data_IF_137325178561
#
_entry.id   IF_137325178561
#
_cell.length_a   1.000
_cell.length_b   1.000
_cell.length_c   1.000
_cell.angle_alpha   90.00
_cell.angle_beta   90.00
_cell.angle_gamma   90.00
#
_symmetry.space_group_name_H-M   'P 1'
#
loop_
_entity.id
_entity.type
_entity.pdbx_description
1 polymer ?
#
# COMPACT_ATOMS: atom_id res chain seq x y z
N UNK A 1 2.17 9.50 -3.84
CA UNK A 1 3.50 10.07 -3.16
C UNK A 1 3.65 9.71 -2.02
N UNK A 2 4.24 9.12 -1.06
CA UNK A 2 4.66 9.00 0.51
C UNK A 2 5.26 9.89 0.65
N UNK A 3 5.45 9.95 2.18
CA UNK A 3 6.80 10.69 3.11
C UNK A 3 6.74 10.18 4.56
N UNK A 4 7.66 9.66 5.21
CA UNK A 4 7.28 9.84 6.60
C UNK A 4 7.66 11.05 7.56
N UNK A 5 6.84 11.28 8.98
CA UNK A 5 7.20 12.42 9.38
C UNK A 5 7.17 11.30 10.80
N UNK A 6 8.57 11.88 11.55
CA UNK A 6 9.45 11.47 12.69
C UNK A 6 9.39 12.49 13.25
N UNK A 7 9.00 12.28 14.37
CA UNK A 7 9.03 13.39 15.80
C UNK A 7 9.08 15.02 15.08
N UNK A 8 8.14 15.70 14.30
CA UNK A 8 8.28 16.82 13.80
C UNK A 8 9.08 17.08 12.79
N UNK A 9 10.03 16.12 12.56
CA UNK A 9 11.13 16.27 11.04
C UNK A 9 9.96 15.27 9.95
N UNK A 10 10.11 15.92 8.84
CA UNK A 10 9.17 15.21 8.05
C UNK A 10 10.55 14.66 6.70
N UNK A 11 9.97 13.54 6.08
CA UNK A 11 11.31 13.70 4.90
C UNK A 11 10.81 13.89 3.71
N UNK A 12 11.57 13.95 2.71
CA UNK A 12 10.65 14.34 1.79
C UNK A 12 10.00 13.03 0.51
N UNK A 13 8.99 13.83 0.00
CA UNK A 13 8.21 13.16 -0.78
C UNK A 13 9.14 12.02 -2.12
N UNK A 14 8.43 11.10 -1.62
CA UNK A 14 8.84 9.51 -2.64
C UNK A 14 8.16 9.05 -3.32
N UNK A 15 7.76 8.98 -4.75
CA UNK A 15 6.63 8.76 -5.44
C UNK A 15 6.64 7.11 -5.71
N UNK A 16 5.41 6.57 -5.95
CA UNK A 16 5.66 5.09 -6.22
C UNK A 16 4.57 5.22 -7.33
N UNK A 17 4.66 4.03 -8.26
CA UNK A 17 4.16 4.19 -9.52
C UNK A 17 2.94 2.79 -9.33
N UNK A 18 3.37 1.85 -8.27
CA UNK A 18 2.68 1.05 -7.91
C UNK A 18 2.12 0.67 -6.86
N UNK A 19 3.22 1.16 -6.00
CA UNK A 19 2.65 0.84 -4.16
C UNK A 19 3.51 1.34 -3.41
N UNK A 20 3.11 2.13 -1.88
CA UNK A 20 3.69 2.28 -0.49
C UNK A 20 3.43 1.20 0.08
N UNK A 21 4.45 0.28 0.16
CA UNK A 21 4.39 -1.11 1.70
C UNK A 21 4.59 -0.54 3.10
N UNK A 22 4.29 -0.76 3.90
CA UNK A 22 4.94 -1.16 5.44
C UNK A 22 4.55 -2.37 5.72
N UNK A 23 5.70 -3.02 6.32
CA UNK A 23 5.88 -4.17 6.44
C UNK A 23 6.89 -3.94 8.01
N UNK A 24 6.72 -5.37 8.45
CA UNK A 24 7.27 -5.90 9.56
C UNK A 24 8.99 -5.93 9.10
N UNK A 25 9.70 -5.91 9.94
CA UNK A 25 11.25 -6.69 9.68
C UNK A 25 11.41 -7.64 10.88
N UNK A 26 11.56 -8.69 10.08
CA UNK A 26 12.30 -10.28 10.24
C UNK A 26 11.36 -10.86 11.24
N UNK A 27 11.64 -11.30 12.51
CA UNK A 27 10.73 -12.12 13.37
C UNK A 27 9.90 -11.21 14.21
N UNK A 28 9.77 -9.67 14.62
CA UNK A 28 9.19 -8.71 14.73
C UNK A 28 7.95 -9.36 15.21
N UNK A 29 6.99 -8.29 15.81
CA UNK A 29 5.37 -9.27 16.41
C UNK A 29 4.86 -8.15 15.38
N UNK A 30 3.15 -8.51 15.60
CA UNK A 30 2.41 -8.01 14.78
C UNK A 30 2.55 -6.26 15.18
N UNK A 31 2.29 -5.57 14.17
CA UNK A 31 2.41 -3.76 14.14
C UNK A 31 0.50 -3.59 14.32
N UNK A 32 0.48 -2.31 14.80
CA UNK A 32 -0.60 -1.69 14.95
C UNK A 32 -0.77 -0.64 13.90
N UNK A 33 -1.53 -0.70 12.70
CA UNK A 33 -1.57 0.33 12.04
C UNK A 33 -3.11 1.20 12.22
N UNK A 34 -2.80 2.53 12.88
CA UNK A 34 -3.84 3.16 12.79
C UNK A 34 -4.21 4.16 11.60
N UNK A 35 -5.29 4.09 10.79
CA UNK A 35 -5.44 4.69 9.39
C UNK A 35 -6.70 5.94 9.34
N UNK A 36 -5.99 6.81 9.50
CA UNK A 36 -6.61 8.10 9.15
C UNK A 36 -7.21 8.20 7.39
N UNK A 37 -7.64 8.93 7.31
CA UNK A 37 -8.59 9.16 6.00
C UNK A 37 -9.23 11.01 5.93
N UNK A 38 -8.34 11.72 5.49
CA UNK A 38 -8.93 13.04 5.50
C UNK A 38 -9.16 13.59 6.95
N UNK A 39 -8.16 13.02 7.76
CA UNK A 39 -8.28 13.58 9.19
C UNK A 39 -9.20 12.70 10.10
N UNK A 40 -9.94 11.66 9.76
CA UNK A 40 -10.56 10.73 10.29
C UNK A 40 -10.62 9.76 10.27
N UNK A 41 -10.85 8.52 11.63
CA UNK A 41 -10.50 7.55 11.89
C UNK A 41 -10.91 6.98 10.95
N UNK A 42 -9.93 5.79 10.10
CA UNK A 42 -10.90 4.74 9.15
C UNK A 42 -11.03 3.23 9.84
N UNK A 43 -9.82 2.97 10.28
CA UNK A 43 -9.43 1.80 10.81
C UNK A 43 -8.87 1.68 11.70
N UNK A 44 -8.54 0.55 12.93
CA UNK A 44 -7.01 0.10 12.94
C UNK A 44 -6.92 -1.82 12.42
N UNK A 45 -5.84 -1.96 11.99
CA UNK A 45 -5.56 -3.24 11.58
C UNK A 45 -4.07 -3.70 12.59
N UNK A 46 -4.33 -4.77 12.86
CA UNK A 46 -3.20 -5.81 13.12
C UNK A 46 -2.92 -6.69 12.79
N UNK A 47 -1.50 -6.10 11.79
CA UNK A 47 -1.04 -7.28 10.71
C UNK A 47 0.34 -6.93 10.40
N UNK A 48 0.76 -8.19 9.88
CA UNK A 48 2.52 -8.18 9.01
C UNK A 48 2.15 -7.03 8.59
N UNK A 49 1.83 -6.05 7.84
CA UNK A 49 1.92 -5.01 6.94
C UNK A 49 0.61 -4.46 6.56
N UNK A 50 1.13 -3.65 5.94
CA UNK A 50 0.22 -2.73 5.00
C UNK A 50 0.62 -2.42 3.60
N UNK A 51 -0.35 -2.22 2.20
CA UNK A 51 -0.23 -2.01 1.36
C UNK A 51 -1.16 -0.95 0.84
N UNK A 52 -0.85 0.50 0.18
CA UNK A 52 -1.23 1.30 -0.19
C UNK A 52 -0.47 1.54 -2.03
N UNK A 53 -2.30 0.89 -2.60
CA UNK A 53 -1.15 0.63 -4.30
C UNK A 53 -2.41 1.57 -4.78
N UNK A 54 -1.69 1.84 -6.06
CA UNK A 54 -2.54 2.70 -7.57
C UNK A 54 -3.11 1.27 -8.07
N UNK A 55 -3.79 1.31 -8.79
CA UNK A 55 -4.50 1.03 -9.97
C UNK A 55 -3.46 0.26 -10.61
N UNK A 56 -2.69 0.56 -10.86
CA UNK A 56 -1.24 0.22 -11.60
C UNK A 56 -0.45 -0.85 -10.94
N UNK A 57 -0.81 -0.73 -9.68
CA UNK A 57 0.17 -1.44 -8.63
C UNK A 57 -0.98 -2.95 -8.31
N UNK A 58 -2.31 -2.73 -8.29
CA UNK A 58 -3.50 -3.33 -8.00
C UNK A 58 -3.28 -4.72 -8.15
N UNK A 59 -2.54 -5.15 -9.46
CA UNK A 59 -2.10 -6.58 -10.03
C UNK A 59 -0.61 -6.82 -9.64
N UNK A 60 0.29 -6.21 -8.79
CA UNK A 60 1.01 -6.56 -7.62
C UNK A 60 1.63 -6.81 -6.79
N UNK A 61 2.13 -6.39 -5.82
CA UNK A 61 1.82 -6.73 -4.65
C UNK A 61 0.82 -7.01 -3.95
N UNK A 62 -0.07 -6.21 -4.18
CA UNK A 62 -1.75 -5.81 -3.70
C UNK A 62 -2.03 -7.39 -4.01
N UNK A 63 -2.06 -7.45 -4.90
CA UNK A 63 -3.02 -8.97 -5.94
C UNK A 63 -2.48 -9.92 -4.67
N UNK A 64 -1.47 -10.27 -4.80
CA UNK A 64 -0.43 -11.47 -3.86
C UNK A 64 -1.04 -10.92 -2.22
N UNK A 65 -1.88 -9.69 -1.72
CA UNK A 65 -1.92 -9.76 -0.44
C UNK A 65 -3.77 -10.00 -0.36
N UNK A 66 -4.60 -10.01 -1.41
CA UNK A 66 -5.37 -10.63 -1.71
C UNK A 66 -6.34 -9.41 -2.03
N UNK A 67 -5.61 -8.23 -2.48
CA UNK A 67 -6.80 -7.00 -2.66
C UNK A 67 -6.81 -7.20 -4.05
N UNK A 68 -7.88 -5.96 -4.04
CA UNK A 68 -8.97 -6.48 -5.49
C UNK A 68 -8.22 -5.74 -6.85
N UNK A 69 -8.44 -6.71 -7.86
CA UNK A 69 -7.74 -6.36 -9.12
C UNK A 69 -8.61 -4.66 -9.67
N UNK A 70 -7.79 -3.51 -9.93
CA UNK A 70 -8.32 -2.37 -10.52
C UNK A 70 -8.23 -2.36 -11.28
N UNK A 71 -8.81 -1.53 -12.67
CA UNK A 71 -8.40 -1.16 -13.89
C UNK A 71 -7.75 -0.05 -13.81
N UNK A 72 -6.44 -0.07 -14.31
CA UNK A 72 -5.57 1.49 -14.52
C UNK A 72 -6.20 2.71 -15.00
N UNK A 73 -7.22 2.91 -15.14
CA UNK A 73 -7.56 4.01 -15.64
C UNK A 73 -8.90 4.57 -14.46
N UNK A 74 -9.42 3.89 -13.13
CA UNK A 74 -9.70 4.47 -12.29
C UNK A 74 -8.68 4.91 -11.32
N UNK A 75 -9.70 5.88 -10.98
CA UNK A 75 -9.56 7.15 -9.74
C UNK A 75 -9.32 6.70 -8.71
N UNK A 76 -8.95 5.65 -8.29
CA UNK A 76 -8.48 5.41 -7.06
C UNK A 76 -7.26 4.96 -5.98
N UNK A 77 -7.39 5.09 -4.63
CA UNK A 77 -6.59 4.47 -3.91
C UNK A 77 -6.22 2.67 -3.32
N UNK A 78 -5.95 2.26 -3.04
CA UNK A 78 -6.39 0.98 -2.41
C UNK A 78 -6.11 0.79 -1.09
N UNK A 79 -5.79 0.29 -0.13
CA UNK A 79 -5.18 -0.02 1.33
C UNK A 79 -5.93 -1.69 1.47
N UNK A 80 -4.67 -2.10 1.64
CA UNK A 80 -4.83 -3.54 1.26
C UNK A 80 -3.68 -4.52 2.87
N UNK A 81 -4.11 -4.48 3.89
CA UNK A 81 -3.61 -5.51 5.11
C UNK A 81 -2.93 -6.72 4.19
N UNK A 82 -1.89 -6.77 5.10
CA UNK A 82 -1.17 -7.98 4.70
C UNK A 82 -1.14 -9.14 5.92
N UNK A 83 -1.52 -10.23 5.83
CA UNK A 83 -1.57 -10.95 6.97
C UNK A 83 -2.56 -10.50 8.36
N UNK A 84 -3.54 -9.91 7.79
CA UNK A 84 -4.30 -9.12 8.83
C UNK A 84 -4.74 -10.46 10.06
N UNK A 85 -4.83 -10.20 11.27
CA UNK A 85 -5.15 -10.97 12.67
C UNK A 85 -6.60 -10.56 12.82
N UNK A 86 -7.15 -10.25 12.87
CA UNK A 86 -9.02 -9.87 12.38
C UNK A 86 -9.45 -10.74 11.26
N UNK A 87 -10.06 -10.90 11.37
CA UNK A 87 -11.40 -11.87 10.26
C UNK A 87 -11.78 -11.01 9.24
N UNK A 88 -12.43 -9.87 9.89
CA UNK A 88 -13.10 -8.85 8.93
C UNK A 88 -12.53 -7.66 8.51
N UNK A 89 -10.71 -7.64 8.43
CA UNK A 89 -10.18 -6.86 7.53
C UNK A 89 -9.75 -6.89 6.16
N UNK A 90 -10.58 -6.54 5.68
CA UNK A 90 -11.11 -6.36 4.24
C UNK A 90 -9.88 -5.18 3.53
N UNK A 91 -9.84 -5.36 2.26
CA UNK A 91 -9.05 -4.09 1.64
C UNK A 91 -9.95 -3.55 1.13
N UNK A 92 -9.94 -1.88 1.25
CA UNK A 92 -10.40 -1.03 1.56
C UNK A 92 -9.93 -0.35 -0.48
N UNK A 93 -11.49 0.82 -0.88
CA UNK A 93 -11.18 1.24 -2.26
C UNK A 93 -11.44 2.69 -2.06
N UNK A 94 -10.60 3.29 -2.01
CA UNK A 94 -10.32 4.97 -1.52
C UNK A 94 -10.55 6.11 -2.77
N UNK A 95 -10.92 6.99 -2.57
CA UNK A 95 -10.85 7.94 -3.75
C UNK A 95 -9.71 8.26 -3.52
N UNK A 96 -9.22 8.91 -5.36
CA UNK A 96 -7.51 9.07 -5.59
C UNK A 96 -7.37 10.46 -4.78
N UNK A 97 -8.21 11.61 -5.03
CA UNK A 97 -7.84 12.49 -3.63
C UNK A 97 -7.78 12.17 -2.42
N UNK A 98 -8.19 11.43 -1.66
CA UNK A 98 -8.16 11.56 -0.52
C UNK A 98 -6.42 11.10 0.25
N UNK A 99 -6.58 11.99 0.96
CA UNK A 99 -5.24 11.96 2.00
C UNK A 99 -4.91 10.82 3.04
N UNK A 100 -4.49 9.88 3.13
CA UNK A 100 -4.47 8.52 4.34
C UNK A 100 -3.04 8.83 4.77
N UNK A 101 -3.17 8.97 6.03
CA UNK A 101 -1.90 9.09 7.00
C UNK A 101 -2.19 7.37 7.99
N UNK A 102 -1.32 6.66 7.91
CA UNK A 102 -1.08 5.76 8.55
C UNK A 102 0.31 5.77 10.01
N UNK A 103 -0.71 5.51 11.27
CA UNK A 103 0.42 5.98 12.06
C UNK A 103 0.68 4.39 12.85
N UNK A 104 2.15 4.39 13.23
CA UNK A 104 2.45 3.19 13.64
C UNK A 104 2.24 3.29 15.12
N UNK A 105 1.53 2.16 15.66
CA UNK A 105 1.47 1.69 16.91
C UNK A 105 2.42 0.88 17.47
N UNK A 106 2.30 1.06 18.61
CA UNK A 106 2.93 -0.12 19.97
C UNK A 106 1.75 -1.41 19.93
N UNK A 107 1.65 -2.44 19.71
CA UNK A 107 0.94 -3.65 20.78
C UNK A 107 1.23 -3.40 22.06
N UNK A 108 2.09 -3.23 22.26
CA UNK A 108 2.78 -3.04 23.56
C UNK A 108 3.93 -2.27 24.26
N UNK A 109 3.70 -1.76 25.17
CA UNK A 109 4.48 -1.17 25.72
C UNK A 109 6.32 -1.02 25.85
N UNK A 110 6.29 -2.70 26.50
CA UNK A 110 7.39 -3.03 26.54
C UNK A 110 8.34 -3.53 25.20
N UNK A 111 8.11 -3.38 23.93
CA UNK A 111 8.61 -3.50 22.74
C UNK A 111 8.79 -2.65 21.58
N UNK A 112 10.31 -2.10 20.96
CA UNK A 112 10.23 -1.63 19.96
C UNK A 112 9.86 -2.60 18.59
N UNK A 113 8.68 -2.43 18.26
CA UNK A 113 9.08 -2.88 16.94
C UNK A 113 9.20 -2.37 15.39
N UNK A 114 9.99 -3.10 14.45
CA UNK A 114 10.83 -2.25 13.63
C UNK A 114 9.65 -2.75 12.46
N UNK A 115 9.62 -1.78 11.52
CA UNK A 115 8.73 -1.83 10.41
C UNK A 115 9.95 -0.80 9.12
N UNK A 116 9.68 -0.92 8.49
CA UNK A 116 10.05 -0.72 7.07
C UNK A 116 9.21 -0.28 5.82
N UNK A 117 9.14 0.73 5.47
CA UNK A 117 7.98 1.60 4.34
C UNK A 117 9.27 1.23 3.27
N UNK A 118 8.59 0.75 2.18
CA UNK A 118 9.08 0.69 1.05
C UNK A 118 8.44 1.27 -0.06
N UNK A 119 8.88 2.08 -1.75
CA UNK A 119 8.25 2.65 -2.35
C UNK A 119 8.70 1.49 -3.79
N UNK A 120 7.59 1.54 -4.34
CA UNK A 120 8.27 -0.08 -5.56
C UNK A 120 8.86 -0.90 -5.17
N UNK A 121 9.29 -0.91 -3.62
CA UNK A 121 10.28 -2.15 -3.97
C UNK A 121 11.56 -1.58 -3.30
N UNK A 122 11.72 -0.27 -4.19
CA UNK A 122 13.28 -0.07 -4.66
C UNK A 122 13.81 1.08 -3.18
N UNK A 123 13.27 1.63 -2.68
CA UNK A 123 13.76 2.43 -1.70
C UNK A 123 13.31 2.25 -0.06
N UNK A 124 13.57 2.23 0.87
CA UNK A 124 13.91 1.60 2.17
C UNK A 124 13.74 2.72 2.91
N UNK A 125 12.77 2.67 4.08
CA UNK A 125 12.89 3.78 5.19
C UNK A 125 12.57 2.63 6.41
N UNK A 126 13.40 2.71 7.80
CA UNK A 126 12.90 2.36 9.01
C UNK A 126 11.72 3.39 9.33
N UNK A 127 10.91 2.56 9.86
CA UNK A 127 9.78 3.12 11.18
C UNK A 127 10.55 2.89 12.48
N UNK A 128 9.71 3.53 13.56
CA UNK A 128 9.92 3.48 14.89
C UNK A 128 8.16 3.73 15.40
N UNK A 129 7.82 3.16 16.22
CA UNK A 129 6.42 3.56 16.65
C UNK A 129 6.35 4.97 16.91
N UNK A 130 5.26 6.10 16.91
CA UNK A 130 4.93 7.15 17.00
C UNK A 130 5.58 7.73 15.37
N UNK A 131 6.12 7.42 14.67
CA UNK A 131 5.94 7.39 12.81
C UNK A 131 4.23 7.84 12.34
N UNK A 132 4.82 9.02 11.50
CA UNK A 132 3.24 8.86 10.74
C UNK A 132 4.15 8.43 9.25
N UNK A 133 3.18 7.21 8.29
CA UNK A 133 3.63 7.87 6.91
C UNK A 133 2.33 8.27 6.47
N UNK A 134 2.32 9.63 5.66
CA UNK A 134 1.10 9.99 4.89
C UNK A 134 1.35 9.56 3.47
N UNK A 135 0.63 9.33 2.62
CA UNK A 135 0.13 8.75 1.51
C UNK A 135 -0.90 9.47 0.67
N UNK A 136 -0.31 10.03 -0.25
CA UNK A 136 -1.40 11.06 -1.29
C UNK A 136 -1.25 11.02 -2.51
N UNK A 137 -2.30 11.50 -3.41
CA UNK A 137 -2.06 11.21 -4.74
C UNK A 137 -0.60 12.42 -5.61
N UNK A 138 0.15 11.39 -6.43
CA UNK A 138 1.54 12.35 -6.94
C UNK A 138 0.83 13.55 -7.95
N UNK A 139 1.49 15.06 -7.90
CA UNK A 139 1.58 15.55 -8.33
C UNK A 139 2.14 15.16 -10.05
N UNK A 140 3.45 14.21 -9.77
CA UNK A 140 4.04 13.86 -10.89
C UNK A 140 3.01 12.64 -11.78
N UNK A 141 3.43 12.89 -13.01
CA UNK A 141 2.46 11.80 -14.06
C UNK A 141 3.52 10.82 -14.52
N UNK A 142 2.55 9.52 -14.31
CA UNK A 142 4.00 8.29 -15.09
C UNK A 142 2.64 8.29 -16.46
N UNK A 143 3.93 8.58 -17.58
CA UNK A 143 3.10 8.13 -19.39
C UNK A 143 3.74 6.93 -19.44
N UNK A 144 3.01 6.27 -19.39
CA UNK A 144 3.36 4.77 -19.83
C UNK A 144 2.40 4.31 -21.61
N UNK A 145 3.44 3.88 -22.00
CA UNK A 145 3.71 3.99 -23.53
C UNK A 145 3.41 2.73 -23.79
N UNK A 146 1.87 2.31 -24.90
CA UNK A 146 1.84 0.48 -24.63
C UNK A 146 2.13 0.95 -26.56
N UNK A 147 2.97 -0.65 -26.61
CA UNK A 147 3.98 -0.77 -27.82
C UNK A 147 3.18 -1.68 -28.46
N UNK A 148 2.30 -2.94 -27.85
CA UNK A 148 1.12 -3.67 -28.46
C UNK A 148 -0.02 -3.75 -27.60
N UNK A 149 -1.45 -3.55 -28.84
CA UNK A 149 -2.20 -3.27 -28.75
C UNK A 149 -2.83 -4.11 -27.70
N UNK A 150 -2.38 -4.91 -26.68
CA UNK A 150 -3.01 -5.77 -25.75
C UNK A 150 -4.26 -4.82 -24.85
N UNK A 151 -5.23 -5.58 -24.88
CA UNK A 151 -5.96 -5.15 -23.92
C UNK A 151 -5.92 -5.25 -22.54
N UNK A 152 -6.14 -4.23 -20.94
CA UNK A 152 -6.06 -4.94 -20.07
C UNK A 152 -7.16 -6.05 -19.28
N UNK A 153 -7.50 -6.49 -20.04
CA UNK A 153 -8.60 -7.51 -19.71
C UNK A 153 -7.74 -8.81 -20.51
N UNK A 154 -7.07 -8.88 -21.59
CA UNK A 154 -6.50 -10.10 -21.88
C UNK A 154 -5.21 -10.12 -21.09
N UNK A 155 -4.47 -9.06 -20.82
CA UNK A 155 -3.66 -9.43 -19.79
C UNK A 155 -3.55 -9.78 -18.16
N UNK A 156 -4.71 -9.48 -17.82
CA UNK A 156 -5.72 -9.62 -16.70
C UNK A 156 -5.98 -11.51 -17.00
N UNK A 157 -6.14 -11.66 -18.21
CA UNK A 157 -6.86 -13.47 -17.95
C UNK A 157 -5.65 -13.93 -17.97
N UNK A 158 -4.63 -13.54 -18.84
CA UNK A 158 -3.27 -14.56 -18.45
C UNK A 158 -2.83 -14.70 -17.24
N UNK A 159 -2.81 -13.20 -16.66
CA UNK A 159 -1.61 -13.38 -15.40
C UNK A 159 -2.82 -14.14 -14.48
N UNK A 160 -4.34 -14.04 -14.26
CA UNK A 160 -5.21 -14.67 -12.99
C UNK A 160 -5.49 -15.83 -13.24
N UNK A 161 -5.43 -16.23 -14.41
CA UNK A 161 -6.66 -17.22 -15.16
C UNK A 161 -5.58 -18.81 -15.05
N UNK A 162 -4.91 -18.07 -15.79
CA UNK A 162 -3.41 -19.60 -15.46
C UNK A 162 -3.89 -20.63 -16.87
N UNK A 163 -4.53 -19.84 -17.82
CA UNK A 163 -4.98 -20.54 -18.82
C UNK A 163 -4.05 -20.30 -20.22
N UNK A 164 -3.20 -21.03 -20.79
CA UNK A 164 -2.35 -21.19 -21.79
C UNK A 164 -3.32 -20.49 -23.26
N UNK A 165 -2.74 -19.88 -23.98
CA UNK A 165 -2.88 -19.46 -25.07
C UNK A 165 -3.31 -20.79 -25.98
N UNK A 166 -4.75 -20.73 -25.91
CA UNK A 166 -5.40 -21.94 -27.28
C UNK A 166 -6.62 -21.21 -27.46
N UNK A 167 -6.33 -20.20 -28.50
CA UNK A 167 -7.16 -19.85 -29.59
C UNK A 167 -7.32 -18.76 -30.25
#
# INVERSE_FOLDING_TARGET
>A
DGRVIHADQETDHLPALNDVVIARSGFSRIISFRIMVNGKLLDVYEADGIIISTPTGSTGYNLSAGGPVVNPKANVILVTPICPHSLQSNSLVLSQDDEIDIYIENVRESQLEEAYVTFDGQVARKLQPGDVLQVRRSKKIARIIKVKGDSFYRILRIKVGGQNEEE
#
